data_IF_933912778279
#
_entry.id   IF_933912778279
#
_cell.length_a   1.000
_cell.length_b   1.000
_cell.length_c   1.000
_cell.angle_alpha   90.00
_cell.angle_beta   90.00
_cell.angle_gamma   90.00
#
_symmetry.space_group_name_H-M   'P 1'
#
loop_
_entity.id
_entity.type
_entity.pdbx_description
1 polymer ?
#
# COMPACT_ATOMS: atom_id res chain seq x y z
N UNK A 1 19.48 -80.56 -50.80
CA UNK A 1 18.56 -81.09 -50.51
C UNK A 1 17.65 -80.74 -49.15
N UNK A 2 16.40 -80.25 -49.21
CA UNK A 2 15.68 -80.46 -48.46
C UNK A 2 16.05 -80.72 -46.84
N UNK A 3 15.21 -80.42 -45.61
CA UNK A 3 14.69 -79.21 -45.15
C UNK A 3 13.85 -79.33 -43.68
N UNK A 4 13.60 -78.67 -43.27
CA UNK A 4 13.17 -77.95 -41.86
C UNK A 4 13.68 -78.34 -40.46
N UNK A 5 13.81 -76.80 -39.80
CA UNK A 5 12.87 -76.11 -38.84
C UNK A 5 12.65 -77.07 -37.15
N UNK A 6 12.94 -76.13 -36.62
CA UNK A 6 12.77 -76.46 -35.24
C UNK A 6 13.24 -74.72 -34.48
N UNK A 7 11.83 -73.90 -33.89
CA UNK A 7 12.08 -73.09 -32.90
C UNK A 7 13.45 -72.61 -32.07
N UNK A 8 13.22 -71.07 -31.86
CA UNK A 8 12.27 -70.06 -31.26
C UNK A 8 12.62 -69.71 -29.77
N UNK A 9 12.62 -68.35 -29.94
CA UNK A 9 11.91 -67.42 -28.66
C UNK A 9 13.55 -67.35 -28.16
N UNK A 10 14.14 -65.81 -27.82
CA UNK A 10 14.16 -64.81 -27.23
C UNK A 10 14.68 -63.34 -27.03
N UNK A 11 13.85 -62.47 -27.46
CA UNK A 11 15.00 -61.08 -26.72
C UNK A 11 16.70 -61.15 -26.36
N UNK A 12 17.60 -60.06 -26.44
CA UNK A 12 16.98 -58.70 -26.82
C UNK A 12 17.69 -58.10 -25.51
N UNK A 13 18.86 -57.77 -25.88
CA UNK A 13 20.03 -57.27 -24.60
C UNK A 13 20.18 -55.81 -24.74
N UNK A 14 19.22 -55.19 -24.25
CA UNK A 14 19.10 -53.74 -24.19
C UNK A 14 20.63 -52.92 -23.87
N UNK A 15 20.88 -51.82 -24.72
CA UNK A 15 22.39 -50.96 -24.92
C UNK A 15 21.14 -49.79 -24.25
N UNK A 16 21.02 -49.56 -22.64
CA UNK A 16 20.32 -48.74 -21.75
C UNK A 16 21.37 -47.96 -22.14
N UNK A 17 21.41 -46.91 -22.38
CA UNK A 17 22.21 -45.43 -22.58
C UNK A 17 21.90 -44.47 -21.20
N UNK A 18 22.48 -44.39 -20.18
CA UNK A 18 21.96 -43.44 -19.09
C UNK A 18 21.85 -42.16 -19.29
N UNK A 19 21.08 -41.61 -20.09
CA UNK A 19 20.95 -39.78 -20.13
C UNK A 19 20.49 -39.76 -18.20
N UNK A 20 21.11 -39.10 -17.97
CA UNK A 20 20.88 -38.57 -16.57
C UNK A 20 19.84 -37.32 -16.74
N UNK A 21 18.46 -37.07 -16.95
CA UNK A 21 17.44 -36.42 -16.81
C UNK A 21 17.53 -35.89 -15.41
N UNK A 22 18.69 -34.33 -15.47
CA UNK A 22 18.77 -33.63 -14.78
C UNK A 22 17.13 -32.96 -14.43
N UNK A 23 16.30 -33.67 -13.12
CA UNK A 23 15.12 -33.00 -12.86
C UNK A 23 14.86 -31.44 -12.64
N UNK A 24 14.40 -30.83 -13.23
CA UNK A 24 14.80 -29.17 -12.82
C UNK A 24 13.96 -29.07 -11.45
N UNK A 25 14.88 -28.19 -10.64
CA UNK A 25 14.57 -27.81 -9.02
C UNK A 25 13.01 -27.27 -9.17
N UNK A 26 12.34 -27.95 -8.35
CA UNK A 26 10.89 -27.41 -8.64
C UNK A 26 11.43 -26.14 -7.21
N UNK A 27 10.99 -25.10 -7.96
CA UNK A 27 10.77 -24.23 -7.05
C UNK A 27 9.88 -24.19 -5.62
N UNK A 28 11.04 -23.78 -4.71
CA UNK A 28 10.27 -23.91 -3.22
C UNK A 28 9.01 -22.82 -3.15
N UNK A 29 7.61 -23.29 -2.90
CA UNK A 29 6.64 -22.36 -2.75
C UNK A 29 7.51 -21.66 -1.24
N UNK A 30 7.53 -20.59 -1.28
CA UNK A 30 7.91 -19.69 -0.35
C UNK A 30 6.67 -20.29 0.78
N UNK A 31 6.57 -20.45 1.97
CA UNK A 31 4.93 -20.32 2.93
C UNK A 31 5.07 -19.17 3.16
N UNK A 32 3.47 -18.33 3.09
CA UNK A 32 3.48 -17.16 3.29
C UNK A 32 3.97 -16.57 4.46
N UNK A 33 3.73 -16.02 4.66
CA UNK A 33 4.76 -14.67 5.69
C UNK A 33 3.88 -14.32 6.78
N UNK A 34 3.94 -14.75 7.83
CA UNK A 34 2.96 -14.45 9.15
C UNK A 34 3.24 -12.76 9.34
N UNK A 35 1.97 -12.31 9.48
CA UNK A 35 1.13 -10.62 9.88
C UNK A 35 2.66 -10.18 10.98
N UNK A 36 3.19 -10.92 11.97
CA UNK A 36 3.83 -10.72 12.66
C UNK A 36 5.73 -10.55 12.67
N UNK A 37 5.70 -11.32 11.38
CA UNK A 37 6.65 -11.35 10.61
C UNK A 37 7.41 -10.01 9.70
N UNK A 38 6.68 -10.04 8.70
CA UNK A 38 5.87 -8.93 8.50
C UNK A 38 6.05 -7.12 9.46
N UNK A 39 5.41 -7.29 9.90
CA UNK A 39 5.58 -6.57 10.91
C UNK A 39 6.94 -5.78 11.49
N UNK A 40 7.95 -6.88 11.90
CA UNK A 40 8.84 -6.63 12.18
C UNK A 40 10.21 -6.13 11.09
N UNK A 41 9.72 -7.23 9.93
CA UNK A 41 10.75 -6.60 9.01
C UNK A 41 10.58 -5.45 7.90
N UNK A 42 8.91 -4.63 8.42
CA UNK A 42 8.80 -3.40 8.23
C UNK A 42 9.03 -2.47 9.40
N UNK A 43 9.21 -3.01 10.17
CA UNK A 43 9.77 -2.10 11.71
C UNK A 43 11.22 -1.84 11.56
N UNK A 44 12.01 -2.73 10.94
CA UNK A 44 13.63 -2.65 10.88
C UNK A 44 14.22 -2.22 9.86
N UNK A 45 13.56 -2.40 8.55
CA UNK A 45 13.09 -0.87 7.12
C UNK A 45 13.42 0.61 7.89
N UNK A 46 12.99 0.14 8.78
CA UNK A 46 12.83 1.95 9.36
C UNK A 46 13.74 3.45 9.18
N UNK A 47 15.24 3.11 8.82
CA UNK A 47 16.58 3.41 8.64
C UNK A 47 16.61 4.22 7.28
N UNK A 48 16.39 2.78 6.29
CA UNK A 48 15.93 3.30 5.08
C UNK A 48 14.75 3.64 4.67
N UNK A 49 13.31 3.79 5.12
CA UNK A 49 12.60 4.75 4.64
C UNK A 49 12.41 5.83 4.98
N UNK A 50 13.44 6.25 6.58
CA UNK A 50 13.56 7.66 7.35
C UNK A 50 15.56 7.71 7.26
N UNK A 51 16.30 7.81 6.62
CA UNK A 51 17.47 7.82 6.67
C UNK A 51 17.50 8.68 7.79
N UNK A 52 17.08 9.99 7.84
CA UNK A 52 17.35 11.15 8.46
C UNK A 52 16.28 11.34 9.66
N UNK A 53 15.46 10.30 10.00
CA UNK A 53 14.87 10.19 11.11
C UNK A 53 13.05 10.96 11.10
N UNK A 54 13.32 11.59 9.65
CA UNK A 54 11.97 12.91 10.04
C UNK A 54 11.15 11.33 8.92
N UNK A 55 10.14 11.49 9.78
CA UNK A 55 8.77 10.52 9.54
C UNK A 55 7.67 11.28 9.05
N UNK A 56 7.76 12.69 9.72
CA UNK A 56 6.39 13.62 9.45
C UNK A 56 5.94 13.28 7.95
N UNK A 57 4.23 13.28 8.11
CA UNK A 57 3.67 13.27 6.79
C UNK A 57 4.23 11.55 5.77
N UNK A 58 4.87 10.54 6.52
CA UNK A 58 5.89 9.78 6.69
C UNK A 58 5.21 9.03 5.31
N UNK A 59 3.80 8.85 5.41
CA UNK A 59 2.91 7.73 4.83
C UNK A 59 3.55 7.18 3.26
N UNK A 60 3.64 8.13 2.57
CA UNK A 60 4.42 8.04 0.98
C UNK A 60 5.70 7.48 0.91
N UNK A 61 6.15 7.40 2.13
CA UNK A 61 7.35 6.82 1.80
C UNK A 61 7.53 4.94 2.40
N UNK A 62 6.69 5.03 3.47
CA UNK A 62 6.10 3.65 3.70
C UNK A 62 5.67 2.72 2.27
N UNK A 63 4.63 3.61 1.63
CA UNK A 63 3.97 3.34 0.73
C UNK A 63 4.74 3.11 -0.45
N UNK A 64 5.53 3.46 -0.67
CA UNK A 64 6.91 3.73 -1.43
C UNK A 64 7.91 1.90 -1.53
N UNK A 65 8.18 2.25 0.06
CA UNK A 65 9.05 0.88 0.32
C UNK A 65 8.04 -0.21 -0.06
N UNK A 66 6.85 -0.56 0.46
CA UNK A 66 6.16 -1.64 0.74
C UNK A 66 6.40 -1.95 -0.85
N UNK A 67 5.58 -0.81 -1.71
CA UNK A 67 5.56 -1.50 -2.75
C UNK A 67 6.41 -1.89 -4.13
N UNK A 68 7.95 -1.32 -3.63
CA UNK A 68 9.22 -1.91 -4.18
C UNK A 68 9.80 -3.15 -3.75
N UNK A 69 9.35 -3.39 -2.45
CA UNK A 69 9.98 -4.90 -1.90
C UNK A 69 9.06 -5.55 -1.86
N UNK A 70 7.74 -5.62 -2.11
CA UNK A 70 6.77 -6.94 -2.01
C UNK A 70 5.71 -7.24 -2.47
N UNK A 71 6.23 -8.14 -3.93
CA UNK A 71 5.50 -8.21 -4.47
C UNK A 71 4.55 -9.85 -4.89
N UNK A 72 4.13 -10.01 -3.64
CA UNK A 72 3.12 -10.92 -3.66
C UNK A 72 1.74 -10.37 -2.83
N UNK A 73 1.04 -9.66 -3.93
CA UNK A 73 -0.18 -9.22 -3.19
C UNK A 73 -0.82 -9.24 -2.10
N UNK A 74 -0.83 -10.17 -1.10
CA UNK A 74 -1.47 -10.89 0.25
C UNK A 74 -0.47 -10.39 1.00
N UNK A 75 0.91 -10.32 1.46
CA UNK A 75 2.23 -9.54 1.39
C UNK A 75 1.74 -8.06 1.78
N UNK A 76 1.77 -7.71 0.69
CA UNK A 76 1.40 -5.88 0.23
C UNK A 76 0.06 -5.32 0.67
N UNK A 77 -0.48 -6.09 0.76
CA UNK A 77 -2.21 -5.80 1.57
C UNK A 77 -1.72 -5.91 2.97
N UNK A 78 -1.37 -7.08 3.42
CA UNK A 78 -0.82 -7.08 5.18
C UNK A 78 0.30 -5.78 5.84
N UNK A 79 0.97 -5.53 4.22
CA UNK A 79 1.84 -4.80 5.21
C UNK A 79 1.40 -3.01 5.20
N UNK A 80 0.53 -2.82 4.24
CA UNK A 80 0.00 -1.68 4.23
C UNK A 80 -0.89 -1.42 4.72
N UNK A 81 -0.94 -1.75 6.15
CA UNK A 81 -1.92 -1.78 7.10
C UNK A 81 -0.87 -1.41 8.67
N UNK A 82 0.34 -1.26 8.74
CA UNK A 82 1.39 -1.21 9.04
C UNK A 82 1.55 0.01 10.12
N UNK A 83 1.24 0.69 8.52
CA UNK A 83 1.38 2.40 8.98
C UNK A 83 0.42 3.61 8.28
N UNK A 84 0.37 4.23 9.23
CA UNK A 84 -0.90 5.31 9.14
C UNK A 84 -0.12 6.18 7.76
N UNK A 85 -1.13 6.24 7.12
CA UNK A 85 -0.96 6.99 5.77
C UNK A 85 -0.85 8.82 5.95
N UNK A 86 -1.59 8.78 6.86
CA UNK A 86 -1.52 10.79 7.90
C UNK A 86 -0.19 11.03 8.22
N UNK A 87 0.44 10.09 9.38
CA UNK A 87 1.25 10.87 9.78
C UNK A 87 2.73 10.03 9.47
N UNK A 88 2.85 8.90 8.75
CA UNK A 88 4.14 8.49 8.71
C UNK A 88 4.37 7.51 9.91
N UNK A 89 3.42 7.21 10.71
CA UNK A 89 3.84 6.40 11.76
C UNK A 89 2.91 5.09 12.30
N UNK A 90 3.90 3.96 12.35
CA UNK A 90 3.48 2.64 12.63
C UNK A 90 2.16 2.05 13.45
N UNK A 91 1.59 1.01 12.84
CA UNK A 91 -0.23 1.24 13.35
C UNK A 91 0.20 -0.40 13.33
N UNK A 92 -0.37 -0.87 15.05
CA UNK A 92 -0.53 -1.93 15.79
C UNK A 92 -1.09 -2.88 14.83
N UNK A 93 -0.40 -4.10 14.37
CA UNK A 93 -0.84 -5.28 13.46
C UNK A 93 -2.26 -5.70 13.93
N UNK A 94 -2.63 -5.35 15.37
CA UNK A 94 -4.09 -5.50 16.19
C UNK A 94 -5.28 -4.86 15.67
N UNK A 95 -4.66 -3.39 15.63
CA UNK A 95 -5.60 -2.34 15.26
C UNK A 95 -6.48 -2.53 14.75
N UNK A 96 -8.22 -2.28 15.14
CA UNK A 96 -9.19 -1.99 14.04
C UNK A 96 -9.15 -0.94 13.13
N UNK A 97 -9.39 -1.03 12.09
CA UNK A 97 -9.53 -0.27 10.91
C UNK A 97 -10.63 0.91 11.42
N UNK A 98 -10.47 2.25 10.69
CA UNK A 98 -11.67 3.05 10.80
C UNK A 98 -12.35 3.21 9.24
N UNK A 99 -13.52 2.39 9.57
CA UNK A 99 -14.81 2.80 8.36
C UNK A 99 -14.72 4.58 7.57
N UNK A 100 -14.34 4.59 6.86
CA UNK A 100 -14.14 5.94 6.12
C UNK A 100 -14.61 5.98 4.54
N UNK A 101 -15.14 7.35 4.27
CA UNK A 101 -15.44 7.58 2.72
C UNK A 101 -14.25 8.32 2.68
N UNK A 102 -13.73 8.11 1.50
CA UNK A 102 -13.36 9.26 0.42
C UNK A 102 -13.86 9.69 -0.83
N UNK A 103 -13.94 10.48 -1.68
CA UNK A 103 -14.19 10.62 -3.15
C UNK A 103 -12.96 10.17 -4.40
N UNK A 104 -13.63 9.42 -5.09
CA UNK A 104 -13.04 9.21 -6.49
C UNK A 104 -12.23 9.98 -7.08
N UNK A 105 -11.43 9.65 -7.28
CA UNK A 105 -10.55 11.44 -8.02
C UNK A 105 -11.09 11.19 -9.42
N UNK A 106 -11.89 10.70 -10.19
CA UNK A 106 -12.06 10.28 -11.90
C UNK A 106 -13.77 10.36 -11.29
N UNK A 107 -14.26 10.34 -10.89
CA UNK A 107 -15.79 10.39 -10.81
C UNK A 107 -16.48 10.68 -9.61
N UNK A 108 -15.68 11.70 -8.87
CA UNK A 108 -16.36 12.08 -7.61
C UNK A 108 -17.47 11.19 -6.71
N UNK A 109 -16.98 10.09 -6.95
CA UNK A 109 -17.95 9.23 -6.39
C UNK A 109 -17.60 9.21 -4.73
N UNK A 110 -18.35 8.75 -3.89
CA UNK A 110 -17.60 8.33 -2.65
C UNK A 110 -17.33 6.83 -2.84
N UNK A 111 -15.95 6.41 -2.60
CA UNK A 111 -15.48 4.79 -2.14
C UNK A 111 -15.04 4.99 -0.56
N UNK A 112 -15.94 4.04 -0.25
CA UNK A 112 -15.81 3.36 1.22
C UNK A 112 -14.70 2.54 1.50
N UNK A 113 -14.45 2.54 2.85
CA UNK A 113 -13.08 1.45 3.13
C UNK A 113 -12.54 1.41 3.90
N UNK A 114 -11.70 0.70 4.28
CA UNK A 114 -10.90 0.52 6.10
C UNK A 114 -9.44 1.06 5.81
N UNK A 115 -9.56 1.90 6.37
CA UNK A 115 -7.93 2.66 7.19
C UNK A 115 -7.46 2.30 8.03
N UNK A 116 -6.80 2.14 8.54
CA UNK A 116 -6.02 1.67 9.19
C UNK A 116 -4.88 3.17 10.22
N UNK A 117 -5.24 3.30 11.08
CA UNK A 117 -4.56 4.51 11.81
C UNK A 117 -4.07 4.53 13.18
N UNK A 118 -2.62 5.88 13.42
CA UNK A 118 -2.10 5.25 14.54
C UNK A 118 -2.95 6.13 15.59
N UNK A 119 -4.00 7.02 15.57
CA UNK A 119 -4.48 8.06 16.25
C UNK A 119 -5.79 9.10 15.46
N UNK A 120 -6.31 9.76 16.54
CA UNK A 120 -7.45 10.99 15.92
C UNK A 120 -6.42 11.78 16.01
N UNK A 121 -6.14 12.98 15.24
CA UNK A 121 -7.23 12.99 14.23
C UNK A 121 -7.27 12.21 12.79
N UNK A 122 -6.21 11.46 12.29
CA UNK A 122 -5.94 11.10 11.34
C UNK A 122 -7.60 10.53 10.33
N UNK A 123 -8.11 10.10 11.11
CA UNK A 123 -9.63 9.32 10.44
C UNK A 123 -9.96 11.06 9.50
N UNK A 124 -10.15 11.79 10.22
CA UNK A 124 -10.74 13.08 9.85
C UNK A 124 -9.90 13.56 8.57
N UNK A 125 -8.32 13.89 8.78
CA UNK A 125 -7.36 14.40 8.37
C UNK A 125 -7.36 13.90 6.47
N UNK A 126 -7.86 12.18 6.88
CA UNK A 126 -7.38 11.00 5.51
C UNK A 126 -8.77 11.54 4.41
N UNK A 127 -9.79 11.47 5.24
CA UNK A 127 -11.05 11.93 4.62
C UNK A 127 -11.57 13.30 4.01
N UNK A 128 -10.75 14.42 4.99
CA UNK A 128 -10.67 15.58 4.50
C UNK A 128 -9.93 16.08 3.30
N UNK A 129 -8.60 15.71 3.26
CA UNK A 129 -7.67 16.18 2.66
C UNK A 129 -7.03 14.93 1.05
N UNK A 130 -7.67 13.98 1.32
CA UNK A 130 -7.27 13.12 0.08
C UNK A 130 -8.44 12.82 -0.55
N UNK A 131 -7.99 12.43 -2.02
CA UNK A 131 -8.98 11.71 -3.16
C UNK A 131 -8.60 10.00 -2.95
N UNK A 132 -9.10 9.11 -3.46
CA UNK A 132 -8.87 7.78 -3.68
C UNK A 132 -8.46 7.61 -5.52
N UNK A 133 -7.52 7.12 -5.84
CA UNK A 133 -7.66 6.60 -7.45
C UNK A 133 -7.27 5.10 -7.33
N UNK A 134 -8.43 4.48 -7.97
CA UNK A 134 -7.59 3.07 -8.63
C UNK A 134 -6.93 2.77 -9.48
N UNK A 135 -5.56 1.71 -9.10
CA UNK A 135 -4.83 1.56 -10.31
C UNK A 135 -4.60 -0.03 -10.17
N UNK A 136 -4.03 -0.35 -11.19
CA UNK A 136 -3.30 -1.51 -11.90
C UNK A 136 -2.14 -1.91 -10.87
N UNK A 137 -1.70 -2.03 -9.93
CA UNK A 137 -0.40 -2.59 -9.71
C UNK A 137 -0.08 -3.64 -10.17
N UNK A 138 1.21 -4.29 -10.36
CA UNK A 138 1.74 -5.31 -10.56
C UNK A 138 2.55 -6.10 -9.76
N UNK A 139 1.87 -7.82 -9.38
CA UNK A 139 2.43 -8.63 -8.44
C UNK A 139 2.97 -10.01 -9.18
N UNK A 140 3.30 -11.05 -8.37
CA UNK A 140 4.07 -11.52 -8.68
C UNK A 140 2.79 -13.30 -9.53
N UNK A 141 1.84 -12.70 -9.28
CA UNK A 141 0.72 -13.40 -9.34
C UNK A 141 -0.01 -12.70 -10.88
N UNK A 142 0.34 -11.43 -11.06
CA UNK A 142 -0.29 -10.64 -12.02
C UNK A 142 -0.84 -9.42 -11.73
N UNK A 143 -1.14 -7.94 -12.12
CA UNK A 143 -2.16 -7.11 -12.26
C UNK A 143 -3.00 -7.62 -11.29
N UNK A 144 -3.53 -6.85 -10.54
CA UNK A 144 -4.48 -6.09 -9.14
C UNK A 144 -4.26 -5.02 -8.93
N UNK A 145 -5.89 -4.57 -9.15
CA UNK A 145 -6.68 -3.10 -8.92
C UNK A 145 -6.56 -2.88 -7.54
N UNK A 146 -5.98 -1.80 -7.25
CA UNK A 146 -6.14 -1.79 -5.80
C UNK A 146 -6.49 0.07 -5.57
N UNK A 147 -7.63 0.40 -4.63
CA UNK A 147 -7.78 1.35 -4.21
C UNK A 147 -6.74 2.34 -3.47
N UNK A 148 -5.89 3.48 -3.91
CA UNK A 148 -5.25 4.38 -3.28
C UNK A 148 -5.49 5.54 -2.94
N UNK A 149 -5.06 6.05 -1.43
CA UNK A 149 -4.64 7.32 -1.03
C UNK A 149 -4.31 8.48 -1.57
N UNK A 150 -4.87 8.86 -2.57
CA UNK A 150 -3.57 10.68 -2.81
C UNK A 150 -3.48 12.02 -2.34
N UNK A 151 -2.78 12.72 -2.63
CA UNK A 151 -2.69 13.88 -1.96
C UNK A 151 -2.02 14.25 -3.35
N UNK A 152 -2.49 15.80 -3.58
CA UNK A 152 -1.76 16.89 -4.81
C UNK A 152 -0.35 16.85 -4.76
N UNK A 153 0.15 17.03 -5.73
CA UNK A 153 1.94 17.37 -5.58
C UNK A 153 1.83 19.15 -4.94
N UNK A 154 2.93 18.91 -3.58
CA UNK A 154 2.87 19.98 -2.83
C UNK A 154 3.84 20.65 -3.45
N UNK A 155 4.67 20.31 -4.27
CA UNK A 155 6.06 20.52 -4.53
C UNK A 155 5.83 22.30 -5.23
N UNK A 156 5.00 22.48 -6.11
CA UNK A 156 4.39 24.24 -6.16
C UNK A 156 4.24 24.92 -4.86
N UNK A 157 3.55 24.22 -3.60
CA UNK A 157 3.32 25.16 -3.05
C UNK A 157 4.19 25.82 -2.04
N UNK A 158 3.98 27.32 -2.03
CA UNK A 158 4.90 28.46 -0.95
C UNK A 158 4.90 28.10 0.09
N UNK A 159 3.71 27.62 0.91
CA UNK A 159 3.79 27.55 2.32
C UNK A 159 4.14 26.06 2.60
N UNK A 160 4.63 25.71 2.14
CA UNK A 160 5.42 23.93 2.36
C UNK A 160 5.50 23.98 3.82
N UNK A 161 5.10 22.74 5.05
CA UNK A 161 5.30 22.98 6.28
C UNK A 161 7.06 22.63 6.71
N UNK A 162 7.74 23.20 6.96
CA UNK A 162 9.14 23.35 7.86
C UNK A 162 9.09 22.34 8.36
N UNK A 163 8.35 21.56 9.32
CA UNK A 163 9.06 20.11 9.88
C UNK A 163 8.67 18.92 9.06
N UNK A 164 8.56 18.99 7.70
CA UNK A 164 8.65 18.00 6.72
C UNK A 164 9.70 17.94 6.26
N UNK A 165 10.80 16.84 5.71
CA UNK A 165 11.86 17.17 4.35
C UNK A 165 11.18 17.61 3.21
N UNK A 166 11.32 18.67 2.85
CA UNK A 166 11.10 18.73 1.11
C UNK A 166 11.60 18.14 0.54
N UNK A 167 13.01 17.65 0.61
CA UNK A 167 13.58 16.93 -0.12
C UNK A 167 13.30 15.31 -0.46
N UNK A 168 12.16 14.93 0.47
CA UNK A 168 11.45 13.91 0.41
C UNK A 168 10.59 13.77 -0.19
N UNK A 169 9.93 14.79 -0.80
CA UNK A 169 8.73 14.83 -1.61
C UNK A 169 9.07 15.66 -2.77
N UNK A 170 10.29 16.31 -2.76
CA UNK A 170 10.56 17.26 -4.17
C UNK A 170 11.46 17.06 -4.74
N UNK A 171 11.66 17.29 -6.16
CA UNK A 171 13.34 17.63 -6.86
C UNK A 171 12.23 18.34 -7.43
N UNK A 172 12.96 20.09 -6.60
CA UNK A 172 12.64 21.45 -6.81
C UNK A 172 10.79 21.71 -6.93
N UNK A 173 10.27 21.31 -8.11
CA UNK A 173 8.58 21.72 -8.28
C UNK A 173 8.40 20.70 -8.50
N UNK A 174 9.37 19.48 -9.30
CA UNK A 174 8.38 18.11 -9.01
C UNK A 174 8.45 17.01 -8.10
N UNK A 175 7.58 16.72 -8.12
CA UNK A 175 7.78 15.02 -7.16
C UNK A 175 9.17 14.45 -7.25
N UNK A 176 9.78 14.46 -5.98
CA UNK A 176 10.68 13.32 -5.70
C UNK A 176 10.13 11.67 -5.83
N UNK A 177 10.07 11.46 -6.97
CA UNK A 177 10.13 9.62 -7.40
C UNK A 177 11.13 8.63 -6.94
N UNK A 178 11.90 9.54 -5.99
CA UNK A 178 13.16 8.49 -5.63
C UNK A 178 12.49 7.83 -4.40
N UNK A 179 11.56 9.11 -3.40
CA UNK A 179 11.63 8.80 -2.52
C UNK A 179 10.01 8.62 -1.85
N UNK A 180 8.75 8.89 -3.23
CA UNK A 180 7.69 8.32 -2.87
C UNK A 180 7.27 8.06 -4.23
N UNK A 181 5.83 7.44 -4.50
CA UNK A 181 5.49 6.90 -5.25
C UNK A 181 4.64 7.91 -6.50
N UNK A 182 4.35 8.12 -6.97
CA UNK A 182 3.21 9.35 -7.84
C UNK A 182 2.45 8.51 -8.78
N UNK A 183 1.17 8.91 -9.26
CA UNK A 183 0.47 8.48 -10.49
C UNK A 183 -0.81 10.00 -10.72
N UNK A 184 -0.29 10.25 -12.09
CA UNK A 184 -1.08 11.71 -12.99
C UNK A 184 -0.55 12.31 -11.98
N UNK A 185 0.63 12.72 -11.34
CA UNK A 185 1.12 14.09 -10.95
C UNK A 185 0.55 13.77 -9.21
N UNK A 186 -0.12 12.58 -9.14
CA UNK A 186 -0.27 13.06 -7.44
C UNK A 186 0.48 11.89 -6.49
N UNK A 187 0.47 12.39 -5.20
CA UNK A 187 1.50 11.52 -4.81
C UNK A 187 0.68 10.26 -4.12
N UNK A 188 1.02 9.28 -4.25
CA UNK A 188 0.42 7.74 -3.10
C UNK A 188 0.35 7.62 -1.78
N UNK A 189 0.05 8.15 -0.96
CA UNK A 189 0.35 8.00 0.74
C UNK A 189 -0.07 6.68 1.22
N UNK A 190 -1.22 5.73 0.84
CA UNK A 190 -1.35 4.29 1.17
C UNK A 190 -2.48 4.05 0.71
N UNK A 191 -3.19 2.55 1.33
CA UNK A 191 -4.23 1.85 0.41
C UNK A 191 -5.43 2.19 1.23
N UNK A 192 -6.76 2.24 0.66
CA UNK A 192 -7.79 2.34 1.20
C UNK A 192 -8.41 0.88 1.08
N UNK A 193 -7.81 0.06 2.04
CA UNK A 193 -8.39 -2.16 2.12
C UNK A 193 -9.81 -1.90 1.92
N UNK A 194 -10.22 -3.01 1.84
CA UNK A 194 -11.73 -3.52 2.02
C UNK A 194 -13.03 -2.44 0.81
N UNK A 195 -12.27 -1.61 -0.09
CA UNK A 195 -12.68 -0.67 -0.46
C UNK A 195 -14.01 -0.82 -1.94
N UNK A 196 -15.27 -0.10 -1.72
CA UNK A 196 -16.07 -0.12 -2.49
C UNK A 196 -16.93 1.14 -2.91
N UNK A 197 -17.69 0.76 -3.53
CA UNK A 197 -18.47 2.21 -4.28
C UNK A 197 -19.58 2.48 -3.20
N UNK A 198 -19.19 3.95 -2.19
CA UNK A 198 -20.46 3.77 -1.09
C UNK A 198 -22.45 3.87 -1.65
N UNK A 199 -22.97 3.66 -0.96
CA UNK A 199 -24.67 4.23 -1.07
C UNK A 199 -24.12 5.33 -0.06
N UNK A 200 -25.37 6.27 -0.79
CA UNK A 200 -25.62 7.65 0.35
C UNK A 200 -26.10 7.10 1.84
N UNK A 201 -26.49 6.24 2.19
CA UNK A 201 -26.89 5.40 3.33
C UNK A 201 -25.61 5.34 3.99
N UNK A 202 -24.51 4.64 3.80
CA UNK A 202 -23.42 3.92 3.93
C UNK A 202 -22.79 5.41 4.09
N UNK A 203 -22.84 6.88 3.34
CA UNK A 203 -22.03 7.74 3.68
C UNK A 203 -23.06 8.56 5.36
N UNK A 204 -23.89 8.21 5.04
CA UNK A 204 -24.53 8.94 6.15
C UNK A 204 -24.09 8.27 7.91
N UNK A 205 -24.17 7.04 7.60
CA UNK A 205 -23.92 5.96 8.93
C UNK A 205 -22.38 6.46 9.30
N UNK A 206 -21.33 6.90 8.19
CA UNK A 206 -19.85 7.45 8.39
C UNK A 206 -20.50 8.38 9.51
N UNK A 207 -21.07 9.66 8.85
CA UNK A 207 -20.72 10.33 8.90
C UNK A 207 -22.36 10.48 10.31
N UNK A 208 -22.79 9.54 11.00
CA UNK A 208 -23.07 9.33 12.26
C UNK A 208 -22.24 8.99 13.02
N UNK A 209 -21.22 8.20 13.07
CA UNK A 209 -20.39 7.44 13.87
C UNK A 209 -19.43 8.68 14.46
N UNK A 210 -18.77 8.42 15.79
CA UNK A 210 -18.26 9.29 17.08
C UNK A 210 -17.63 9.95 16.12
N UNK A 211 -16.58 9.21 15.90
CA UNK A 211 -15.19 9.68 15.28
C UNK A 211 -15.13 10.31 14.17
N UNK A 212 -15.50 9.61 12.88
CA UNK A 212 -15.73 9.96 11.03
C UNK A 212 -17.13 10.95 11.15
N UNK A 213 -17.93 10.77 12.24
CA UNK A 213 -18.84 11.69 12.21
C UNK A 213 -18.52 13.06 12.94
N UNK A 214 -18.94 13.00 14.24
CA UNK A 214 -19.04 14.09 15.51
C UNK A 214 -17.76 14.62 15.53
N UNK A 215 -16.84 13.56 15.88
CA UNK A 215 -15.14 14.39 16.05
C UNK A 215 -15.07 15.34 15.09
N UNK A 216 -15.25 14.39 13.67
CA UNK A 216 -14.43 14.92 12.64
C UNK A 216 -15.11 16.25 11.88
N UNK A 217 -16.19 16.23 11.73
CA UNK A 217 -17.00 17.38 11.78
C UNK A 217 -16.63 19.28 11.94
N UNK A 218 -16.21 18.80 13.27
CA UNK A 218 -15.89 20.57 13.74
C UNK A 218 -13.97 20.24 13.35
N UNK A 219 -13.08 18.93 13.33
CA UNK A 219 -11.93 19.50 12.58
C UNK A 219 -11.41 19.51 11.24
N UNK A 220 -12.73 19.13 10.73
CA UNK A 220 -12.62 19.40 8.66
C UNK A 220 -13.26 20.79 9.05
N UNK A 221 -14.49 21.45 9.27
CA UNK A 221 -14.63 22.58 9.45
C UNK A 221 -13.15 23.91 10.08
N UNK A 222 -12.62 23.70 10.70
CA UNK A 222 -11.65 24.15 11.22
C UNK A 222 -10.13 24.42 9.74
N UNK A 223 -10.15 26.13 10.09
CA UNK A 223 -9.64 26.74 9.10
C UNK A 223 -8.14 25.85 9.19
N UNK A 224 -7.17 25.32 8.23
CA UNK A 224 -5.70 24.76 8.28
C UNK A 224 -4.70 25.81 9.43
N UNK A 225 -5.06 26.75 9.44
CA UNK A 225 -4.18 27.81 10.25
C UNK A 225 -4.81 27.99 11.46
N UNK A 226 -5.87 27.30 11.83
CA UNK A 226 -6.22 27.60 12.98
C UNK A 226 -5.93 26.21 13.61
N UNK A 227 -5.59 24.85 13.01
CA UNK A 227 -5.66 23.76 13.46
C UNK A 227 -4.04 24.08 14.50
N UNK A 228 -4.45 22.82 15.68
CA UNK A 228 -3.33 23.38 16.83
C UNK A 228 -2.53 22.14 16.73
N UNK A 229 -1.90 21.94 16.20
CA UNK A 229 -0.58 21.00 16.24
C UNK A 229 -0.27 19.74 15.96
N UNK A 230 0.86 18.96 15.73
CA UNK A 230 0.96 17.61 15.66
C UNK A 230 0.62 17.33 14.30
N UNK A 231 0.98 15.80 13.77
CA UNK A 231 1.31 15.13 12.46
C UNK A 231 -0.11 15.33 11.95
N UNK A 232 -0.91 15.13 11.97
CA UNK A 232 -2.00 15.52 11.34
C UNK A 232 -2.34 16.90 10.62
N UNK A 233 -1.87 18.17 11.31
CA UNK A 233 -1.82 19.23 11.59
C UNK A 233 -0.87 19.73 10.45
N UNK A 234 0.19 18.84 10.39
CA UNK A 234 1.04 19.07 9.32
C UNK A 234 0.75 18.32 8.11
N UNK A 235 0.45 17.39 8.55
CA UNK A 235 -0.13 16.40 6.76
C UNK A 235 -1.38 17.21 6.20
N UNK A 236 -1.92 18.05 6.66
CA UNK A 236 -3.10 18.90 6.34
C UNK A 236 -2.28 20.02 5.87
N UNK A 237 -1.64 20.54 6.36
CA UNK A 237 -0.73 21.64 5.67
C UNK A 237 -0.09 20.88 4.57
N UNK A 238 0.69 19.86 4.37
CA UNK A 238 1.11 19.59 3.45
C UNK A 238 -0.06 19.48 2.29
N UNK A 239 -1.12 18.82 2.55
CA UNK A 239 -2.21 18.11 1.50
C UNK A 239 -3.21 19.36 1.05
N UNK A 240 -3.32 20.14 1.64
CA UNK A 240 -3.85 21.51 1.41
C UNK A 240 -3.85 22.37 0.56
#
# INVERSE_FOLDING_TARGET
MKAYDFTGVLLGMVCCAMSIFLLPAKAAAQSPSTEAVLYQELRESWDDIFPTGNRNAGGAMFFKHILENYHDLNEFMIMSRFYCPVSGSFVDPAAQPEFVYVEDESSGRPICGSFYRCCWPCSCDIMRMTKVKKAALEFSDGPAEVHLFVIENPCAKPDFPPEISRASFCDGQNINEANVHAIDNDIVIGVLHDSFECSLEQVAWIGLHRVTGGQCLPRNQTPVKQLQGGMGDIFVRLAD
#
